data_IF_524781880910
#
_entry.id   IF_524781880910
#
_cell.length_a   1.000
_cell.length_b   1.000
_cell.length_c   1.000
_cell.angle_alpha   90.00
_cell.angle_beta   90.00
_cell.angle_gamma   90.00
#
_symmetry.space_group_name_H-M   'P 1'
#
loop_
_entity.id
_entity.type
_entity.pdbx_description
1 polymer ?
#
# COMPACT_ATOMS: atom_id res chain seq x y z
N UNK A 1 3.98 18.10 -3.17
CA UNK A 1 3.21 18.99 -2.09
C UNK A 1 3.75 18.13 -1.18
N UNK A 2 2.93 19.00 0.34
CA UNK A 2 3.29 18.74 2.05
C UNK A 2 3.19 16.92 2.02
N UNK A 3 2.32 16.16 1.41
CA UNK A 3 1.94 15.06 1.55
C UNK A 3 3.04 14.29 1.21
N UNK A 4 3.25 14.19 -0.14
CA UNK A 4 4.34 13.38 -1.14
C UNK A 4 5.81 13.96 -0.72
N UNK A 5 5.70 14.91 -0.25
CA UNK A 5 7.29 15.48 0.33
C UNK A 5 7.83 14.62 1.58
N UNK A 6 6.55 15.08 2.52
CA UNK A 6 6.61 14.65 4.16
C UNK A 6 7.01 12.85 3.89
N UNK A 7 6.14 12.76 3.26
CA UNK A 7 6.16 11.00 2.89
C UNK A 7 7.89 10.34 3.01
N UNK A 8 7.99 10.66 1.01
CA UNK A 8 9.14 10.51 0.85
C UNK A 8 10.21 11.00 1.58
N UNK A 9 10.56 12.22 1.59
CA UNK A 9 11.32 12.65 3.40
C UNK A 9 11.46 11.36 4.64
N UNK A 10 10.40 10.76 4.72
CA UNK A 10 9.99 9.80 5.66
C UNK A 10 10.60 8.45 5.40
N UNK A 11 10.68 8.11 4.02
CA UNK A 11 11.04 6.79 3.65
C UNK A 11 12.64 6.89 3.41
N UNK A 12 13.45 8.15 3.21
CA UNK A 12 14.48 8.00 2.90
C UNK A 12 15.12 8.25 3.99
N UNK A 13 14.79 8.85 5.21
CA UNK A 13 15.15 7.87 6.88
C UNK A 13 15.39 6.74 7.01
N UNK A 14 14.20 5.71 6.56
CA UNK A 14 13.98 4.40 6.67
C UNK A 14 14.94 3.83 5.93
N UNK A 15 15.55 3.95 4.84
CA UNK A 15 16.36 3.69 3.97
C UNK A 15 17.95 3.93 4.32
N UNK A 16 17.94 5.13 5.07
CA UNK A 16 19.02 5.58 5.51
C UNK A 16 19.56 4.55 7.00
N UNK A 17 18.54 3.46 7.52
CA UNK A 17 18.49 3.21 8.99
C UNK A 17 18.44 3.96 10.18
N UNK A 18 17.74 5.11 9.85
CA UNK A 18 17.28 6.27 10.56
C UNK A 18 15.18 5.86 11.41
N UNK A 19 15.38 4.72 11.55
CA UNK A 19 14.33 4.59 11.83
C UNK A 19 12.97 5.49 13.06
N UNK A 20 13.53 5.92 13.80
CA UNK A 20 13.15 6.78 14.80
C UNK A 20 13.07 7.92 14.07
N UNK A 21 13.80 8.87 13.44
CA UNK A 21 13.44 9.95 12.38
C UNK A 21 12.61 9.48 11.70
N UNK A 22 12.87 8.49 10.96
CA UNK A 22 11.81 7.82 10.17
C UNK A 22 10.08 8.24 10.61
N UNK A 23 9.94 7.51 11.58
CA UNK A 23 8.74 7.06 12.85
C UNK A 23 7.98 9.00 12.79
N UNK A 24 9.27 9.69 13.21
CA UNK A 24 8.71 11.35 13.97
C UNK A 24 9.01 11.91 12.72
N UNK A 25 8.89 11.67 11.11
CA UNK A 25 8.92 12.53 10.29
C UNK A 25 7.52 11.94 10.10
N UNK A 26 7.20 10.54 9.73
CA UNK A 26 5.88 10.28 9.36
C UNK A 26 4.96 10.85 10.82
N UNK A 27 4.62 10.93 11.58
CA UNK A 27 3.76 11.54 12.71
C UNK A 27 3.93 13.05 12.66
N UNK A 28 5.05 14.05 11.65
CA UNK A 28 4.48 15.34 11.75
C UNK A 28 3.76 15.82 10.33
N UNK A 29 3.56 14.46 9.38
CA UNK A 29 2.63 14.61 8.65
C UNK A 29 1.03 14.28 8.51
N UNK A 30 1.20 13.18 9.92
CA UNK A 30 0.04 13.21 10.61
C UNK A 30 -0.71 14.18 11.31
N UNK A 31 -0.04 14.99 11.63
CA UNK A 31 -0.30 16.48 12.14
C UNK A 31 -1.14 17.16 11.51
N UNK A 32 -0.60 17.23 10.33
CA UNK A 32 -1.25 18.05 9.00
C UNK A 32 -2.88 17.74 9.07
N UNK A 33 -3.57 18.73 8.88
CA UNK A 33 -5.40 18.38 8.89
C UNK A 33 -5.34 18.05 7.42
N UNK A 34 -5.75 16.46 7.52
CA UNK A 34 -6.30 15.85 5.92
C UNK A 34 -5.50 14.36 5.69
N UNK A 35 -4.40 14.46 6.67
CA UNK A 35 -2.89 14.28 5.75
C UNK A 35 -2.23 12.59 6.78
N UNK A 36 -3.21 12.89 8.22
CA UNK A 36 -3.11 11.33 8.95
C UNK A 36 -3.53 9.85 8.71
N UNK A 37 -4.50 10.00 8.12
CA UNK A 37 -4.47 8.55 7.43
C UNK A 37 -3.45 7.99 6.82
N UNK A 38 -3.08 8.75 5.58
CA UNK A 38 -1.96 8.22 4.49
C UNK A 38 -0.73 8.57 5.66
N UNK A 39 -0.57 9.52 6.51
CA UNK A 39 0.82 9.08 7.60
C UNK A 39 0.88 8.25 8.56
N UNK A 40 -0.23 7.66 8.66
CA UNK A 40 -0.34 6.65 9.68
C UNK A 40 -0.45 5.43 9.02
N UNK A 41 -1.09 5.06 7.61
CA UNK A 41 -0.74 4.13 7.06
C UNK A 41 0.41 3.73 6.24
N UNK A 42 0.91 4.89 6.23
CA UNK A 42 2.72 4.70 5.90
C UNK A 42 3.79 4.38 7.08
N UNK A 43 3.37 5.10 8.45
CA UNK A 43 4.36 4.70 9.34
C UNK A 43 3.99 3.34 9.70
N UNK A 44 2.74 2.34 9.34
CA UNK A 44 2.42 1.25 9.56
C UNK A 44 3.57 0.22 8.91
N UNK A 45 3.35 0.89 7.63
CA UNK A 45 4.05 0.02 6.56
C UNK A 45 5.76 -0.09 6.82
N UNK A 46 6.58 1.18 7.54
CA UNK A 46 7.64 1.20 7.70
C UNK A 46 7.63 0.40 9.02
N UNK A 47 7.19 0.04 10.20
CA UNK A 47 7.22 -0.77 11.12
C UNK A 47 6.93 -2.19 10.61
N UNK A 48 6.15 -2.74 9.94
CA UNK A 48 6.11 -4.17 9.12
C UNK A 48 7.35 -4.58 8.55
N UNK A 49 7.34 -3.41 7.47
CA UNK A 49 8.92 -3.43 7.03
C UNK A 49 10.40 -3.65 7.27
N UNK A 50 9.95 -3.14 9.02
CA UNK A 50 11.49 -3.92 10.16
C UNK A 50 11.25 -4.59 10.88
N UNK A 51 9.51 -5.25 10.68
CA UNK A 51 9.61 -6.55 11.60
C UNK A 51 8.93 -6.31 13.01
N UNK A 52 8.40 -5.03 13.19
CA UNK A 52 7.80 -4.48 14.13
C UNK A 52 6.21 -4.72 13.61
N UNK A 53 5.41 -5.69 13.59
CA UNK A 53 4.24 -6.65 13.27
C UNK A 53 3.14 -5.85 13.99
N UNK A 54 3.46 -5.78 15.39
CA UNK A 54 2.58 -5.17 16.42
C UNK A 54 2.33 -3.78 16.39
N UNK A 55 3.35 -2.88 16.06
CA UNK A 55 3.42 -1.39 16.12
C UNK A 55 2.66 -1.03 14.61
N UNK A 56 2.95 -2.15 14.03
CA UNK A 56 1.84 -1.85 12.52
C UNK A 56 0.67 -2.07 12.79
N UNK A 57 0.03 -3.15 13.31
CA UNK A 57 -1.26 -3.40 13.82
C UNK A 57 -1.70 -2.53 14.76
N UNK A 58 -1.36 -2.00 15.45
CA UNK A 58 -1.56 -1.32 16.36
C UNK A 58 -2.24 -0.12 15.47
N UNK A 59 -1.59 0.73 14.59
CA UNK A 59 -2.14 1.38 13.76
C UNK A 59 -3.07 1.04 12.85
N UNK A 60 -2.89 0.13 12.26
CA UNK A 60 -3.84 -0.55 11.09
C UNK A 60 -5.33 -0.89 11.85
N UNK A 61 -5.08 -0.86 13.08
CA UNK A 61 -6.70 -1.14 13.84
C UNK A 61 -7.03 0.24 14.36
N UNK A 62 -6.52 1.21 14.34
CA UNK A 62 -6.76 2.15 14.80
C UNK A 62 -7.86 3.12 13.71
N UNK A 63 -8.93 3.73 14.43
CA UNK A 63 -10.01 4.27 13.67
C UNK A 63 -9.52 5.43 12.63
N UNK A 64 -8.56 6.26 13.30
CA UNK A 64 -7.66 7.23 12.46
C UNK A 64 -7.04 6.55 10.94
N UNK A 65 -7.07 5.31 10.91
CA UNK A 65 -6.66 4.94 9.67
C UNK A 65 -7.85 4.52 8.51
N UNK A 66 -8.83 4.11 9.15
CA UNK A 66 -10.14 3.18 8.62
C UNK A 66 -10.73 3.49 7.73
N UNK A 67 -10.31 5.07 6.84
CA UNK A 67 -10.41 5.35 5.61
C UNK A 67 -9.92 5.07 4.67
N UNK A 68 -8.79 4.30 4.93
CA UNK A 68 -7.82 3.36 3.96
C UNK A 68 -7.76 1.97 4.38
N UNK A 69 -8.19 1.83 5.44
CA UNK A 69 -8.41 0.13 5.37
C UNK A 69 -9.56 -0.51 4.62
N UNK A 70 -10.21 0.23 3.61
CA UNK A 70 -11.31 -0.26 2.91
C UNK A 70 -10.19 -0.50 1.44
N UNK A 71 -8.90 -0.34 1.17
CA UNK A 71 -8.38 -0.20 0.18
C UNK A 71 -8.15 -1.98 -0.06
N UNK A 72 -8.27 -2.54 -1.34
CA UNK A 72 -7.52 -3.31 -1.49
C UNK A 72 -5.98 -3.75 -1.06
N UNK A 73 -4.88 -2.97 -1.30
CA UNK A 73 -3.70 -3.35 -1.16
C UNK A 73 -3.81 -3.05 0.58
N UNK A 74 -4.39 -1.85 1.47
CA UNK A 74 -4.64 -2.19 2.96
C UNK A 74 -4.68 -3.59 3.46
N UNK A 75 -6.02 -3.86 3.10
CA UNK A 75 -6.44 -5.27 3.18
C UNK A 75 -5.64 -6.36 3.77
N UNK A 76 -4.85 -6.49 2.33
CA UNK A 76 -3.58 -7.54 1.62
C UNK A 76 -2.53 -7.53 3.32
N UNK A 77 -1.98 -6.03 3.09
CA UNK A 77 -1.22 -5.74 3.56
C UNK A 77 -1.31 -6.46 5.28
N UNK A 78 -2.38 -5.58 6.10
CA UNK A 78 -3.03 -6.34 7.33
C UNK A 78 -3.14 -7.39 7.43
N UNK A 79 -3.60 -8.16 6.41
CA UNK A 79 -4.04 -10.04 6.77
C UNK A 79 -2.44 -10.39 6.69
N UNK A 80 -1.47 -9.78 5.73
CA UNK A 80 0.05 -10.43 5.83
C UNK A 80 0.23 -10.23 7.85
N UNK A 81 0.53 -8.94 7.89
CA UNK A 81 0.90 -8.74 9.01
C UNK A 81 0.14 -9.48 10.36
N UNK A 82 -1.37 -9.84 10.33
CA UNK A 82 -2.06 -10.60 11.18
C UNK A 82 -1.37 -12.06 11.41
N UNK A 83 -0.86 -12.45 9.88
CA UNK A 83 -0.41 -13.56 9.89
C UNK A 83 0.72 -13.87 10.83
N UNK A 84 1.84 -12.93 10.15
CA UNK A 84 3.16 -12.82 11.26
C UNK A 84 2.64 -13.10 12.46
N UNK A 85 1.71 -11.95 13.22
CA UNK A 85 1.63 -12.05 14.67
C UNK A 85 0.55 -13.58 15.06
N UNK A 86 0.70 -14.55 13.77
CA UNK A 86 0.01 -15.68 14.60
C UNK A 86 -2.05 -15.73 14.42
N UNK A 87 -1.38 -14.79 14.27
CA UNK A 87 -3.80 -14.16 14.17
C UNK A 87 -4.33 -14.42 13.09
N UNK A 88 -3.67 -16.25 12.24
CA UNK A 88 -4.24 -15.89 10.93
C UNK A 88 -5.84 -16.59 11.35
N UNK A 89 -6.65 -16.53 11.52
CA UNK A 89 -7.88 -16.43 11.88
C UNK A 89 -8.70 -15.24 11.63
N UNK A 90 -7.64 -14.17 12.14
CA UNK A 90 -8.25 -12.88 12.24
C UNK A 90 -8.04 -12.20 11.07
N UNK A 91 -7.04 -12.50 10.14
CA UNK A 91 -6.64 -12.44 8.95
C UNK A 91 -7.43 -12.59 8.04
N UNK A 92 -7.81 -14.27 8.04
CA UNK A 92 -8.89 -14.66 7.08
C UNK A 92 -10.11 -14.14 7.12
N UNK A 93 -11.22 -13.76 8.23
CA UNK A 93 -12.08 -13.20 8.44
C UNK A 93 -12.16 -11.75 7.82
N UNK A 94 -10.87 -10.94 8.05
CA UNK A 94 -10.93 -9.67 7.50
C UNK A 94 -10.59 -9.62 5.84
N UNK A 95 -10.08 -10.79 5.45
CA UNK A 95 -9.86 -11.05 3.71
C UNK A 95 -11.15 -11.66 3.05
N UNK A 96 -11.93 -12.38 3.67
CA UNK A 96 -13.31 -12.79 3.27
C UNK A 96 -14.19 -11.78 3.33
N UNK A 97 -14.50 -11.01 4.83
CA UNK A 97 -15.00 -10.08 4.88
C UNK A 97 -15.18 -8.60 3.46
N UNK A 98 -13.79 -8.78 3.08
CA UNK A 98 -13.42 -8.08 2.03
C UNK A 98 -14.14 -8.00 0.66
N UNK A 99 -13.19 -9.14 0.65
CA UNK A 99 -13.04 -9.61 -1.26
C UNK A 99 -13.90 -10.90 -1.64
N UNK A 100 -14.93 -11.28 -0.09
CA UNK A 100 -15.65 -12.41 -1.00
C UNK A 100 -15.11 -13.41 -1.77
N UNK A 101 -16.08 -14.30 -1.84
CA UNK A 101 -16.06 -15.18 -3.02
C UNK A 101 -15.25 -14.95 -4.50
N UNK A 102 -15.26 -13.94 -5.22
CA UNK A 102 -14.70 -13.54 -6.63
C UNK A 102 -13.67 -12.84 -6.21
N UNK A 103 -12.48 -13.90 -6.44
CA UNK A 103 -10.92 -13.63 -6.25
C UNK A 103 -10.09 -14.01 -7.27
N UNK A 104 -9.36 -12.91 -7.93
CA UNK A 104 -8.56 -13.11 -9.01
C UNK A 104 -7.24 -13.99 -8.21
N UNK A 105 -6.17 -14.10 -9.19
CA UNK A 105 -5.22 -15.23 -8.79
C UNK A 105 -4.12 -14.32 -7.79
N UNK A 106 -4.03 -13.54 -7.10
CA UNK A 106 -2.91 -12.86 -6.54
C UNK A 106 -4.06 -13.65 -5.04
N UNK A 107 -5.43 -12.52 -4.92
CA UNK A 107 -6.26 -13.04 -3.74
C UNK A 107 -6.12 -14.57 -3.38
N UNK A 108 -6.53 -15.26 -4.29
CA UNK A 108 -6.48 -16.75 -4.26
C UNK A 108 -5.04 -17.67 -3.76
N UNK A 109 -4.29 -17.05 -4.22
CA UNK A 109 -3.02 -17.48 -3.28
C UNK A 109 -2.98 -17.09 -2.04
N UNK A 110 -2.97 -15.76 -1.86
CA UNK A 110 -2.77 -15.34 -0.53
C UNK A 110 -4.12 -15.83 0.72
N UNK A 111 -5.34 -15.96 -0.05
CA UNK A 111 -6.42 -16.95 0.80
C UNK A 111 -6.06 -18.45 1.17
N UNK A 112 -5.38 -18.72 0.35
CA UNK A 112 -4.50 -20.56 0.14
C UNK A 112 -3.76 -20.04 1.45
N UNK A 113 -2.81 -19.44 1.27
CA UNK A 113 -2.06 -19.42 2.18
C UNK A 113 -2.42 -19.01 4.23
N UNK A 114 -3.04 -18.09 3.95
CA UNK A 114 -3.94 -17.38 5.41
C UNK A 114 -4.72 -19.08 5.72
N UNK A 115 -5.20 -19.79 4.74
CA UNK A 115 -6.34 -20.94 5.35
C UNK A 115 -4.69 -22.36 5.52
N UNK A 116 -4.26 -22.08 5.23
CA UNK A 116 -2.74 -23.10 5.88
C UNK A 116 -2.63 -23.17 6.91
N UNK A 117 -2.92 -21.78 7.48
CA UNK A 117 -1.96 -21.52 9.06
C UNK A 117 -0.94 -20.97 8.97
N UNK A 118 0.26 -21.54 7.81
CA UNK A 118 1.29 -20.75 7.64
C UNK A 118 1.54 -19.39 7.55
N UNK A 119 2.55 -18.40 7.98
CA UNK A 119 2.65 -17.23 8.13
C UNK A 119 3.14 -16.91 6.49
N UNK A 120 2.44 -16.07 5.26
CA UNK A 120 3.16 -15.67 4.54
C UNK A 120 4.05 -14.80 4.49
N UNK A 121 5.18 -14.62 4.04
CA UNK A 121 6.48 -13.91 4.35
C UNK A 121 5.60 -12.23 3.86
N UNK A 122 6.26 -11.35 4.60
CA UNK A 122 5.85 -10.07 4.53
C UNK A 122 6.66 -9.34 3.45
N UNK A 123 6.11 -9.92 2.12
CA UNK A 123 7.09 -9.18 0.80
C UNK A 123 6.42 -8.08 0.26
N UNK A 124 5.44 -7.30 0.53
CA UNK A 124 4.55 -6.34 0.04
C UNK A 124 5.72 -5.26 -0.14
N UNK A 125 6.63 -4.83 1.45
CA UNK A 125 7.82 -3.93 1.28
C UNK A 125 8.94 -4.54 1.32
N UNK A 126 10.25 -4.71 0.36
CA UNK A 126 11.29 -5.51 0.66
C UNK A 126 12.40 -4.09 1.08
N UNK A 127 12.04 -2.88 0.90
CA UNK A 127 12.99 -1.63 0.59
C UNK A 127 12.23 -0.52 1.10
N UNK A 128 13.23 0.87 1.49
CA UNK A 128 12.08 2.00 1.18
C UNK A 128 11.95 2.32 -0.26
N UNK A 129 12.47 1.69 -1.16
CA UNK A 129 12.47 2.08 -2.46
C UNK A 129 11.01 1.91 -3.07
N UNK A 130 10.93 0.57 -2.10
CA UNK A 130 9.18 0.04 -2.71
C UNK A 130 8.46 0.73 -1.45
N UNK A 131 8.78 2.01 -0.35
CA UNK A 131 7.77 2.69 0.32
C UNK A 131 7.57 4.05 -0.59
N UNK A 132 8.37 4.16 -0.85
CA UNK A 132 8.24 5.28 -1.85
C UNK A 132 7.50 4.88 -3.23
N UNK A 133 7.62 3.34 -3.60
CA UNK A 133 6.34 3.28 -4.37
C UNK A 133 4.93 3.32 -3.93
N UNK A 134 4.80 3.09 -3.02
CA UNK A 134 3.76 2.94 -2.09
C UNK A 134 3.37 4.30 -1.91
N UNK A 135 3.88 5.31 -1.93
CA UNK A 135 3.47 6.93 -1.56
C UNK A 135 3.13 7.35 -2.87
N UNK A 136 3.72 6.97 -3.99
CA UNK A 136 3.08 7.37 -5.20
C UNK A 136 1.64 6.94 -5.45
N UNK A 137 1.63 5.00 -5.14
CA UNK A 137 0.74 4.52 -5.93
C UNK A 137 -0.53 5.15 -4.88
N UNK A 138 -0.19 5.34 -3.60
CA UNK A 138 -1.40 5.82 -2.34
C UNK A 138 -1.78 7.52 -2.94
N UNK A 139 -1.08 7.55 -3.48
CA UNK A 139 -1.50 8.92 -3.84
C UNK A 139 -2.15 9.31 -5.36
N UNK A 140 -1.91 8.76 -6.28
CA UNK A 140 -2.42 8.10 -7.65
C UNK A 140 -4.13 7.33 -6.96
N UNK A 141 -4.17 6.74 -6.15
CA UNK A 141 -5.59 5.60 -5.65
C UNK A 141 -6.22 6.66 -5.21
N UNK A 142 -5.63 7.67 -4.56
CA UNK A 142 -7.14 9.21 -4.17
C UNK A 142 -7.22 10.27 -4.88
N UNK A 143 -6.29 9.95 -5.79
CA UNK A 143 -6.36 11.03 -6.97
C UNK A 143 -7.61 10.83 -7.70
N UNK A 144 -7.42 9.42 -7.91
CA UNK A 144 -8.21 8.75 -9.27
C UNK A 144 -9.63 9.12 -9.22
N UNK A 145 -10.33 9.56 -8.32
CA UNK A 145 -12.01 9.74 -8.18
C UNK A 145 -11.69 11.56 -8.66
N UNK A 146 -11.06 12.54 -8.35
CA UNK A 146 -10.81 13.42 -7.90
C UNK A 146 -9.95 14.35 -9.43
N UNK A 147 -8.79 13.93 -9.63
CA UNK A 147 -7.96 14.65 -10.52
C UNK A 147 -8.36 14.13 -11.76
N UNK A 148 -7.59 14.51 -13.02
CA UNK A 148 -7.60 14.70 -14.12
C UNK A 148 -6.68 13.26 -14.40
N UNK A 149 -7.04 12.39 -14.81
CA UNK A 149 -6.48 10.88 -16.01
C UNK A 149 -5.01 11.42 -15.87
N UNK A 150 -4.01 12.04 -16.61
CA UNK A 150 -3.05 12.35 -17.26
C UNK A 150 -1.96 12.86 -16.10
N UNK A 151 -3.04 13.43 -14.57
CA UNK A 151 -2.10 13.60 -13.53
C UNK A 151 -1.96 12.86 -12.52
N UNK A 152 -3.19 11.67 -12.27
CA UNK A 152 -3.33 10.61 -11.95
C UNK A 152 -2.08 9.49 -12.31
N UNK A 153 -2.24 8.88 -13.54
CA UNK A 153 -1.44 8.28 -14.25
C UNK A 153 0.37 8.94 -14.19
N UNK A 154 0.70 9.94 -13.80
CA UNK A 154 2.20 10.50 -13.39
C UNK A 154 2.49 9.93 -12.45
N UNK A 155 1.79 9.66 -11.22
CA UNK A 155 2.20 9.43 -9.96
C UNK A 155 1.68 7.73 -10.43
N UNK A 156 0.86 7.46 -10.69
CA UNK A 156 0.64 5.55 -11.19
C UNK A 156 1.83 4.58 -11.82
N UNK A 157 2.36 5.57 -12.81
CA UNK A 157 4.12 5.61 -13.57
C UNK A 157 5.07 5.96 -12.53
N UNK A 158 5.14 6.66 -11.67
CA UNK A 158 6.22 6.63 -10.83
C UNK A 158 6.78 5.13 -9.38
N UNK A 159 4.84 5.13 -9.33
CA UNK A 159 4.92 3.83 -8.57
C UNK A 159 5.62 3.03 -9.30
N UNK A 160 4.99 2.54 -10.80
CA UNK A 160 5.69 1.14 -11.38
C UNK A 160 7.20 1.29 -11.76
N UNK A 161 7.98 2.73 -12.11
CA UNK A 161 9.17 2.99 -12.13
C UNK A 161 9.92 2.40 -11.05
N UNK A 162 9.86 2.71 -10.23
CA UNK A 162 10.53 2.68 -8.87
C UNK A 162 10.75 0.94 -8.39
N UNK A 163 8.68 0.31 -8.28
CA UNK A 163 8.41 -1.10 -7.96
C UNK A 163 7.79 -1.76 -9.44
N UNK A 164 8.84 -1.46 -10.74
CA UNK A 164 8.21 -2.61 -11.71
C UNK A 164 7.01 -3.73 -11.49
N UNK A 165 6.96 -4.51 -10.34
CA UNK A 165 6.51 -5.22 -10.15
C UNK A 165 4.75 -5.18 -8.88
N UNK A 166 4.99 -3.92 -9.17
CA UNK A 166 3.72 -3.86 -8.43
C UNK A 166 2.27 -3.54 -9.02
N UNK A 167 1.60 -4.48 -8.86
CA UNK A 167 0.16 -5.71 -9.31
C UNK A 167 -1.09 -4.31 -9.73
N UNK A 168 -1.25 -3.77 -8.11
CA UNK A 168 -2.15 -2.53 -8.34
C UNK A 168 -1.82 -0.99 -9.46
N UNK A 169 -0.32 -0.89 -8.93
CA UNK A 169 0.01 0.43 -9.92
C UNK A 169 -0.27 0.36 -11.38
N UNK A 170 0.24 -1.20 -11.80
CA UNK A 170 -0.12 -2.02 -13.37
C UNK A 170 -1.17 -1.61 -13.46
N UNK A 171 -2.40 -1.95 -12.52
CA UNK A 171 -3.91 -1.90 -13.39
C UNK A 171 -4.12 -0.65 -13.40
N UNK A 172 -4.01 0.16 -12.27
CA UNK A 172 -4.36 1.35 -12.53
C UNK A 172 -3.82 2.32 -13.63
N UNK A 173 -2.39 1.99 -14.11
CA UNK A 173 -2.19 2.79 -14.93
C UNK A 173 -2.74 2.04 -16.68
N UNK A 174 -2.66 0.60 -16.52
CA UNK A 174 -3.95 0.24 -17.69
C UNK A 174 -5.18 0.91 -17.25
N UNK A 175 -5.78 0.87 -16.28
CA UNK A 175 -6.97 1.96 -16.97
C UNK A 175 -6.99 3.32 -16.85
N UNK A 176 -6.26 3.74 -16.47
CA UNK A 176 -6.13 5.30 -16.91
C UNK A 176 -6.00 5.44 -18.79
N UNK A 177 -5.00 4.64 -18.90
CA UNK A 177 -4.42 4.74 -19.92
C UNK A 177 -5.44 4.19 -21.23
N UNK A 178 -6.59 3.33 -20.87
CA UNK A 178 -7.48 2.63 -21.40
C UNK A 178 -8.54 4.02 -21.46
N UNK A 179 -8.74 4.72 -20.34
CA UNK A 179 -9.59 5.92 -20.58
C UNK A 179 -9.25 7.55 -21.11
N UNK A 180 -7.85 7.55 -21.14
CA UNK A 180 -7.19 8.13 -22.18
C UNK A 180 -7.14 7.98 -23.73
N UNK A 181 -7.29 6.61 -24.37
CA UNK A 181 -7.66 5.88 -25.21
C UNK A 181 -6.21 5.91 -26.19
N UNK A 182 -5.69 5.05 -24.85
CA UNK A 182 -3.64 5.03 -25.37
C UNK A 182 -3.98 3.32 -25.17
N UNK A 183 -5.00 3.01 -26.14
CA UNK A 183 -4.62 1.52 -26.18
C UNK A 183 -3.50 0.21 -26.30
N UNK A 184 -2.61 0.86 -27.09
CA UNK A 184 -1.81 0.44 -26.93
C UNK A 184 -0.82 0.14 -25.68
N UNK A 185 -0.59 1.15 -25.22
CA UNK A 185 -0.06 1.24 -24.29
C UNK A 185 -0.71 0.88 -22.69
N UNK A 186 -2.27 0.86 -22.85
CA UNK A 186 -2.78 0.03 -21.58
C UNK A 186 -2.38 -1.48 -22.21
N UNK A 187 -2.51 -2.06 -23.57
CA UNK A 187 -2.75 -3.66 -23.71
C UNK A 187 -0.84 -3.81 -23.15
N UNK A 188 -0.09 -3.18 -23.17
CA UNK A 188 1.34 -3.19 -22.90
C UNK A 188 1.32 -3.56 -21.31
N UNK A 189 0.79 -2.68 -20.50
CA UNK A 189 0.70 -2.39 -19.00
C UNK A 189 -0.25 -3.96 -18.61
N UNK A 190 -1.17 -4.10 -19.03
CA UNK A 190 -2.17 -5.04 -18.92
C UNK A 190 -1.26 -7.05 -18.73
N UNK A 191 -0.05 -6.92 -19.76
CA UNK A 191 0.55 -8.06 -20.30
C UNK A 191 1.68 -8.15 -19.47
N UNK A 192 2.23 -6.63 -18.45
CA UNK A 192 3.76 -7.07 -17.44
C UNK A 192 3.09 -7.76 -16.13
#
# INVERSE_FOLDING_TARGET
GPLVDGLLGAWARVGQGQMSEALKAFDAVAEQRGLEAFALYHKALALASAGDFEGAEAIFANPRTAPLMLTRRAVMVRSLVLGQLGRGAEAQAIFDDSFGSDLDPELKLMRDFLASGEAAPFTILRSATDGAAEVFFTVASALSSDAGDDYTLLYARLAEYLRPDHVEALLLSARLLDGLEQFDLAVTAYRR
#
